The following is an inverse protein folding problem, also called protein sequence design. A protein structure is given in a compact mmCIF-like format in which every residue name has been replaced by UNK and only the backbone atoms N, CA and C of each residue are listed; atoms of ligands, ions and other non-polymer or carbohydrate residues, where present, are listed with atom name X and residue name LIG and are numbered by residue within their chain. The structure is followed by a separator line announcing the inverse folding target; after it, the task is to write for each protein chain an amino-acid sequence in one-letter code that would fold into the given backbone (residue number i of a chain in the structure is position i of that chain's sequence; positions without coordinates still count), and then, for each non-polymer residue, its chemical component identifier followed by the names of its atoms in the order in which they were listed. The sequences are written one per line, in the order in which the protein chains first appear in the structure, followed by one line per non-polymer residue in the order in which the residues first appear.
data_IF_046208817510
#
_entry.id   IF_046208817510
#
_cell.length_a   1.000
_cell.length_b   1.000
_cell.length_c   1.000
_cell.angle_alpha   90.00
_cell.angle_beta   90.00
_cell.angle_gamma   90.00
#
_symmetry.space_group_name_H-M   'P 1'
#
loop_
_entity.id
_entity.type
_entity.pdbx_description
1 polymer ?
#
# COMPACT_ATOMS: atom_id res chain seq x y z
N UNK A 1 -23.29 -3.84 11.14
CA UNK A 1 -21.44 -3.87 10.22
C UNK A 1 -21.41 -2.58 10.24
N UNK A 2 -19.84 -1.94 11.22
CA UNK A 2 -19.14 -0.84 10.91
C UNK A 2 -19.08 -0.31 9.90
N UNK A 3 -18.80 1.08 9.43
CA UNK A 3 -18.74 2.14 8.12
C UNK A 3 -18.23 2.86 8.50
N UNK A 4 -17.20 3.61 7.49
CA UNK A 4 -16.26 4.36 7.47
C UNK A 4 -16.68 5.23 5.81
N UNK A 5 -16.46 6.47 5.74
CA UNK A 5 -16.80 7.66 4.52
C UNK A 5 -15.64 8.26 4.55
N UNK A 6 -14.88 8.50 3.54
CA UNK A 6 -13.39 8.86 3.59
C UNK A 6 -13.11 9.30 2.23
N UNK A 7 -12.79 10.97 1.73
CA UNK A 7 -12.80 11.63 0.57
C UNK A 7 -10.59 10.55 -0.14
N UNK A 8 -11.29 10.41 -1.16
CA UNK A 8 -10.38 10.02 -1.96
C UNK A 8 -8.42 10.98 -1.78
N UNK A 9 -8.95 11.90 -1.49
CA UNK A 9 -7.66 13.26 -1.70
C UNK A 9 -7.41 12.75 0.10
N UNK A 10 -8.36 12.38 1.25
CA UNK A 10 -7.59 12.18 2.60
C UNK A 10 -6.46 11.41 2.99
N UNK A 11 -5.75 10.90 1.83
CA UNK A 11 -4.22 10.08 1.74
C UNK A 11 -4.74 8.74 2.52
N UNK A 12 -5.46 8.90 3.91
CA UNK A 12 -5.83 7.52 4.67
C UNK A 12 -7.19 7.21 5.42
N UNK A 13 -7.47 6.07 5.60
CA UNK A 13 -8.80 5.99 6.50
C UNK A 13 -7.89 5.06 7.74
N UNK A 14 -8.51 6.33 8.74
CA UNK A 14 -8.17 5.60 9.77
C UNK A 14 -9.28 4.63 10.64
N UNK A 15 -8.86 3.13 10.78
CA UNK A 15 -10.02 2.46 11.42
C UNK A 15 -9.81 1.84 13.06
N UNK A 16 -10.72 1.47 13.45
CA UNK A 16 -10.76 1.46 15.30
C UNK A 16 -10.89 -0.08 15.51
N UNK A 17 -10.30 -0.34 15.99
CA UNK A 17 -10.70 -1.92 16.13
C UNK A 17 -10.61 -2.03 18.09
N UNK A 18 -11.95 -2.39 18.34
CA UNK A 18 -12.07 -2.69 20.04
C UNK A 18 -12.11 -3.78 20.56
N UNK A 19 -11.88 -4.14 21.65
CA UNK A 19 -11.89 -5.13 22.50
C UNK A 19 -12.64 -4.80 23.72
N UNK A 20 -13.78 -5.49 24.04
CA UNK A 20 -14.44 -4.99 25.22
C UNK A 20 -14.91 -7.03 25.64
N UNK A 21 -15.04 -6.53 27.20
CA UNK A 21 -15.04 -7.62 28.24
C UNK A 21 -14.27 -7.74 29.30
N UNK A 22 -13.81 -8.65 29.25
CA UNK A 22 -12.46 -8.92 30.29
C UNK A 22 -11.03 -8.64 29.11
N UNK A 23 -10.22 -7.67 29.95
CA UNK A 23 -9.38 -7.23 29.39
C UNK A 23 -7.94 -7.61 29.65
N UNK A 24 -8.09 -8.24 30.98
CA UNK A 24 -6.59 -8.46 32.43
C UNK A 24 -5.80 -9.71 31.55
N UNK A 25 -6.09 -9.93 30.31
CA UNK A 25 -5.20 -10.74 29.76
C UNK A 25 -4.95 -10.35 28.33
N UNK A 26 -3.48 -10.45 27.72
CA UNK A 26 -3.61 -10.45 26.25
C UNK A 26 -4.19 -11.07 25.34
N UNK A 27 -4.65 -10.34 24.07
CA UNK A 27 -4.71 -10.55 23.05
C UNK A 27 -4.90 -10.14 21.70
N UNK A 28 -5.24 -10.80 20.27
CA UNK A 28 -4.71 -10.57 19.76
C UNK A 28 -5.96 -11.02 18.19
N UNK A 29 -5.55 -10.44 17.27
CA UNK A 29 -6.83 -10.57 16.15
C UNK A 29 -5.92 -10.31 14.91
N UNK A 30 -6.08 -11.18 13.62
CA UNK A 30 -5.43 -10.79 12.36
C UNK A 30 -6.38 -9.33 11.83
N UNK A 31 -5.95 -8.74 11.26
CA UNK A 31 -6.22 -8.00 10.43
C UNK A 31 -6.06 -7.85 8.47
N UNK A 32 -7.21 -7.46 7.97
CA UNK A 32 -6.79 -7.35 6.30
C UNK A 32 -8.01 -7.07 5.31
N UNK A 33 -7.27 -6.21 4.76
CA UNK A 33 -8.41 -5.42 3.79
C UNK A 33 -8.90 -6.59 1.93
N UNK A 34 -9.95 -6.53 1.85
CA UNK A 34 -10.53 -7.15 0.98
C UNK A 34 -11.48 -6.26 -0.03
N UNK A 35 -11.05 -6.50 -1.03
CA UNK A 35 -11.66 -5.94 -1.97
C UNK A 35 -13.04 -6.79 -3.47
N UNK A 36 -13.86 -6.70 -4.34
CA UNK A 36 -14.64 -6.84 -5.19
C UNK A 36 -13.85 -6.60 -6.36
N UNK A 37 -13.29 -5.93 -6.62
CA UNK A 37 -12.37 -5.28 -7.54
C UNK A 37 -11.62 -6.19 -8.89
N UNK A 38 -10.85 -7.16 -8.30
CA UNK A 38 -9.88 -7.88 -8.64
C UNK A 38 -9.28 -7.38 -9.92
N UNK A 39 -9.30 -8.01 -11.11
CA UNK A 39 -8.37 -7.68 -11.94
C UNK A 39 -8.30 -6.66 -13.27
N UNK A 40 -9.89 -5.91 -12.88
CA UNK A 40 -10.58 -5.10 -13.45
C UNK A 40 -9.31 -4.11 -13.51
N UNK A 41 -9.33 -2.93 -14.66
CA UNK A 41 -8.96 -1.47 -14.85
C UNK A 41 -9.32 -1.20 -13.69
N UNK A 42 -8.28 0.56 -13.94
CA UNK A 42 -8.67 1.59 -12.79
C UNK A 42 -9.89 2.88 -13.33
N UNK A 43 -10.87 2.09 -14.19
CA UNK A 43 -11.94 3.31 -15.13
C UNK A 43 -13.24 2.76 -14.72
N UNK A 44 -13.28 1.44 -13.60
CA UNK A 44 -14.40 1.00 -13.42
C UNK A 44 -15.38 1.09 -12.68
N UNK A 45 -17.11 1.76 -13.26
CA UNK A 45 -17.77 2.73 -12.19
C UNK A 45 -18.68 0.96 -11.77
N UNK A 46 -18.05 0.02 -11.27
CA UNK A 46 -19.47 -0.82 -10.58
C UNK A 46 -19.46 -0.43 -8.76
N UNK A 47 -18.35 0.53 -8.24
CA UNK A 47 -18.85 0.91 -7.20
C UNK A 47 -17.64 -0.55 -6.19
N UNK A 48 -16.99 -0.82 -6.75
CA UNK A 48 -16.03 -1.55 -6.12
C UNK A 48 -14.60 -1.02 -6.17
N UNK A 49 -14.13 -0.86 -5.01
CA UNK A 49 -12.85 0.06 -5.11
C UNK A 49 -11.62 -0.82 -4.84
N UNK A 50 -10.58 -0.71 -5.48
CA UNK A 50 -9.82 -2.10 -6.34
C UNK A 50 -8.27 -1.43 -5.23
N UNK A 51 -7.29 -2.44 -5.07
CA UNK A 51 -6.48 -2.61 -4.35
C UNK A 51 -5.24 -2.13 -5.04
N UNK A 52 -5.50 -1.60 -6.28
CA UNK A 52 -4.15 -1.26 -7.25
C UNK A 52 -4.25 -0.21 -7.69
N UNK A 53 -6.03 0.53 -7.37
CA UNK A 53 -5.98 1.73 -7.89
C UNK A 53 -6.29 3.02 -6.93
N UNK A 54 -7.26 2.36 -5.61
CA UNK A 54 -8.04 3.25 -5.02
C UNK A 54 -7.11 3.40 -3.48
N UNK A 55 -6.52 2.01 -3.09
CA UNK A 55 -6.21 1.74 -1.55
C UNK A 55 -5.12 0.89 -1.58
N UNK A 56 -4.40 1.04 -0.70
CA UNK A 56 -2.99 0.10 -0.53
C UNK A 56 -3.47 -1.44 0.39
N UNK A 57 -3.39 -2.55 0.02
CA UNK A 57 -3.80 -3.59 0.99
C UNK A 57 -2.98 -3.84 2.01
N UNK A 58 -3.89 -3.50 2.92
CA UNK A 58 -3.10 -4.02 4.16
C UNK A 58 -3.84 -5.19 4.94
N UNK A 59 -2.43 -5.79 5.75
CA UNK A 59 -2.89 -6.61 6.59
C UNK A 59 -1.96 -6.87 7.98
N UNK A 60 -2.16 -7.17 9.04
CA UNK A 60 -1.26 -7.34 10.23
C UNK A 60 -2.14 -8.51 11.33
N UNK A 61 -1.13 -8.81 12.48
CA UNK A 61 -2.05 -9.63 13.34
C UNK A 61 -1.82 -8.26 14.19
N UNK A 62 -2.65 -7.56 15.25
CA UNK A 62 -3.38 -6.63 16.19
C UNK A 62 -3.03 -7.14 17.89
N UNK A 63 -2.09 -6.86 18.37
CA UNK A 63 -1.87 -6.89 19.63
C UNK A 63 -2.76 -6.32 20.39
N UNK A 64 -2.97 -6.58 21.92
CA UNK A 64 -3.76 -6.42 22.43
C UNK A 64 -2.88 -6.21 24.10
N UNK A 65 -2.53 -5.63 24.68
CA UNK A 65 -1.60 -5.82 26.03
C UNK A 65 -3.07 -5.42 26.64
N UNK A 66 -2.53 -6.64 27.99
CA UNK A 66 -3.43 -6.34 29.30
C UNK A 66 -4.15 -4.79 29.55
N UNK A 67 -5.38 -4.77 29.62
CA UNK A 67 -6.08 -3.20 29.54
C UNK A 67 -6.16 -2.56 28.61
N UNK A 68 -5.73 -2.94 27.18
CA UNK A 68 -5.98 -2.40 26.29
C UNK A 68 -6.85 -2.64 25.60
N UNK A 69 -8.06 -1.53 24.92
CA UNK A 69 -9.54 -1.51 24.77
C UNK A 69 -9.41 -1.15 23.10
N UNK A 70 -8.44 -0.51 22.72
CA UNK A 70 -8.82 -0.11 21.40
C UNK A 70 -7.13 0.20 21.13
N UNK A 71 -7.27 -0.59 19.73
CA UNK A 71 -5.93 0.23 18.72
C UNK A 71 -6.83 0.33 17.31
N UNK A 72 -5.70 2.04 16.55
CA UNK A 72 -6.03 1.97 15.62
C UNK A 72 -5.00 1.73 14.00
N UNK A 73 -5.66 1.20 12.82
CA UNK A 73 -4.93 0.71 11.59
C UNK A 73 -5.61 2.03 10.68
N UNK A 74 -4.25 2.13 9.81
CA UNK A 74 -4.67 3.20 8.84
C UNK A 74 -4.69 2.49 7.32
N UNK A 75 -5.33 2.24 6.43
CA UNK A 75 -5.03 2.22 5.42
C UNK A 75 -5.36 3.13 4.22
N UNK A 76 -3.90 3.39 3.30
CA UNK A 76 -4.03 4.45 2.49
C UNK A 76 -4.64 4.24 1.53
N UNK A 77 -4.92 5.51 0.94
CA UNK A 77 -5.87 5.85 -0.21
C UNK A 77 -5.08 5.96 -1.45
N UNK A 78 -5.24 5.80 -2.43
CA UNK A 78 -4.35 6.00 -3.67
C UNK A 78 -5.33 7.61 -4.28
N UNK A 79 -5.04 8.23 -4.43
CA UNK A 79 -5.75 9.69 -5.12
C UNK A 79 -5.27 9.57 -7.12
N UNK A 80 -6.00 8.63 -7.32
CA UNK A 80 -6.15 8.94 -9.11
C UNK A 80 -6.80 9.76 -9.68
N UNK A 81 -7.29 9.91 -10.93
CA UNK A 81 -7.50 10.85 -11.68
C UNK A 81 -8.58 10.34 -12.51
N UNK A 82 -9.00 8.94 -12.45
CA UNK A 82 -9.97 8.28 -13.27
C UNK A 82 -11.78 9.07 -12.27
N UNK A 83 -12.79 9.79 -12.76
CA UNK A 83 -13.81 9.95 -12.57
C UNK A 83 -14.33 8.57 -12.12
N UNK A 84 -14.71 7.84 -11.12
CA UNK A 84 -15.17 6.25 -11.06
C UNK A 84 -16.46 6.22 -10.13
N UNK A 85 -16.87 7.62 -9.44
CA UNK A 85 -17.70 7.44 -8.69
C UNK A 85 -17.75 7.17 -6.98
N UNK A 86 -18.39 7.04 -6.11
CA UNK A 86 -18.15 6.68 -4.87
C UNK A 86 -18.13 4.79 -4.81
N UNK A 87 -16.95 4.58 -4.04
CA UNK A 87 -16.48 2.99 -4.21
C UNK A 87 -16.22 2.56 -2.92
N UNK A 88 -16.22 0.95 -2.53
CA UNK A 88 -15.98 0.58 -1.52
C UNK A 88 -15.17 -0.91 -1.50
N UNK A 89 -14.32 -0.53 -0.55
CA UNK A 89 -13.82 -2.40 -0.12
C UNK A 89 -13.80 -2.46 1.40
N UNK A 90 -13.44 -3.81 2.48
CA UNK A 90 -13.77 -4.10 3.39
C UNK A 90 -12.60 -4.07 3.83
N UNK A 91 -12.85 -3.91 5.41
CA UNK A 91 -11.42 -4.64 6.27
C UNK A 91 -12.19 -5.81 7.30
N UNK A 92 -11.47 -7.02 7.45
CA UNK A 92 -12.02 -8.21 7.62
C UNK A 92 -11.27 -8.58 8.96
N UNK A 93 -11.77 -8.91 9.87
CA UNK A 93 -11.07 -9.24 11.28
C UNK A 93 -11.00 -11.08 11.20
N UNK A 94 -10.08 -11.77 11.41
CA UNK A 94 -10.09 -13.30 11.99
C UNK A 94 -9.07 -13.21 12.81
N UNK A 95 -8.86 -15.00 12.65
CA UNK A 95 -8.04 -16.00 13.80
C UNK A 95 -7.75 -14.96 14.95
N UNK A 96 -9.01 -14.57 16.00
CA UNK A 96 -9.07 -14.10 17.56
C UNK A 96 -7.50 -15.35 18.08
N UNK A 97 -6.75 -14.73 19.19
CA UNK A 97 -6.57 -15.49 20.13
C UNK A 97 -6.44 -14.46 21.18
N UNK A 98 -6.88 -15.54 22.32
CA UNK A 98 -7.28 -14.68 23.45
C UNK A 98 -8.69 -14.03 23.83
N UNK A 99 -9.22 -13.77 23.42
CA UNK A 99 -10.14 -13.55 22.74
C UNK A 99 -11.19 -14.32 22.05
N UNK A 100 -12.77 -13.45 21.28
CA UNK A 100 -13.50 -14.36 20.00
C UNK A 100 -13.95 -12.61 19.25
N UNK A 101 -14.35 -13.19 18.04
CA UNK A 101 -14.66 -12.18 17.53
C UNK A 101 -15.89 -11.15 17.88
N UNK A 102 -15.81 -10.57 17.70
CA UNK A 102 -17.15 -9.32 18.15
C UNK A 102 -18.30 -9.93 17.12
N UNK A 103 -19.30 -8.70 16.93
CA UNK A 103 -20.89 -8.60 16.33
C UNK A 103 -20.34 -8.54 14.61
N UNK A 104 -19.47 -7.62 14.78
CA UNK A 104 -19.42 -6.88 13.42
C UNK A 104 -17.66 -6.89 13.23
N UNK A 105 -17.05 -8.71 12.45
CA UNK A 105 -15.84 -8.81 12.62
C UNK A 105 -15.68 -7.76 10.98
N UNK A 106 -16.48 -7.57 10.43
CA UNK A 106 -16.51 -6.45 9.53
C UNK A 106 -16.54 -4.99 8.99
N UNK A 107 -16.00 -4.16 8.66
CA UNK A 107 -16.15 -3.07 8.30
C UNK A 107 -16.40 -2.50 6.57
N UNK A 108 -17.47 -1.78 6.61
CA UNK A 108 -17.20 -1.32 4.91
C UNK A 108 -16.28 0.02 4.97
N UNK A 109 -15.82 0.17 3.67
CA UNK A 109 -15.02 1.58 3.70
C UNK A 109 -15.28 1.68 2.32
N UNK A 110 -16.02 3.68 2.41
CA UNK A 110 -16.68 4.11 1.31
C UNK A 110 -15.76 5.02 0.48
N UNK A 111 -14.68 5.13 -0.01
CA UNK A 111 -14.20 6.50 -0.92
C UNK A 111 -15.21 7.63 -1.51
N UNK A 112 -15.14 8.41 -1.42
CA UNK A 112 -15.97 9.36 -2.27
C UNK A 112 -14.85 10.33 -2.82
N UNK A 113 -14.63 9.62 -4.41
CA UNK A 113 -14.25 10.14 -5.47
C UNK A 113 -14.30 12.09 -5.69
N UNK A 114 -13.24 12.35 -5.49
CA UNK A 114 -13.22 14.17 -5.93
C UNK A 114 -12.99 14.48 -7.25
N UNK A 115 -12.97 13.25 -8.32
CA UNK A 115 -12.95 13.91 -9.57
C UNK A 115 -14.25 14.34 -10.30
N UNK A 116 -13.86 15.21 -11.49
CA UNK A 116 -15.24 15.63 -12.58
C UNK A 116 -15.42 15.16 -13.47
N UNK A 117 -13.90 14.64 -14.22
CA UNK A 117 -13.98 13.80 -15.37
C UNK A 117 -12.61 13.06 -15.45
N UNK A 118 -12.41 12.29 -16.20
CA UNK A 118 -11.27 11.25 -16.14
C UNK A 118 -10.13 12.14 -16.96
N UNK A 119 -8.55 12.00 -16.07
CA UNK A 119 -7.64 13.01 -16.18
C UNK A 119 -6.32 11.94 -16.67
N UNK A 120 -5.56 12.72 -16.95
CA UNK A 120 -4.28 12.30 -16.93
C UNK A 120 -3.46 10.89 -15.75
N UNK A 121 -2.77 10.16 -16.16
CA UNK A 121 -1.99 9.65 -14.74
C UNK A 121 -1.50 10.05 -13.80
N UNK A 122 -1.34 9.93 -12.26
CA UNK A 122 -1.18 10.68 -11.49
C UNK A 122 -0.18 10.46 -11.36
N UNK A 123 0.81 9.38 -11.79
CA UNK A 123 2.09 8.92 -11.58
C UNK A 123 2.85 9.72 -12.39
N UNK A 124 2.38 10.67 -13.39
CA UNK A 124 3.07 11.66 -13.73
C UNK A 124 2.94 12.64 -13.48
N UNK A 125 2.63 13.27 -12.43
CA UNK A 125 3.03 14.09 -10.95
C UNK A 125 4.17 13.81 -10.31
N UNK A 126 5.28 14.68 -9.74
CA UNK A 126 6.26 13.76 -9.17
C UNK A 126 6.20 13.72 -7.19
N UNK A 127 5.25 14.44 -6.62
CA UNK A 127 5.17 14.14 -5.64
C UNK A 127 3.92 12.69 -5.55
N UNK A 128 2.97 12.69 -6.33
CA UNK A 128 2.62 11.22 -6.63
C UNK A 128 3.55 10.23 -6.87
N UNK A 129 4.36 10.42 -7.57
CA UNK A 129 5.30 9.37 -7.98
C UNK A 129 5.77 8.85 -6.82
N UNK A 130 6.57 10.05 -6.03
CA UNK A 130 7.26 9.67 -4.56
C UNK A 130 6.31 9.17 -3.30
N UNK A 131 5.40 9.30 -3.63
CA UNK A 131 4.62 9.01 -2.27
C UNK A 131 4.15 7.33 -2.52
N UNK A 132 4.01 7.30 -3.76
CA UNK A 132 3.89 5.75 -4.28
C UNK A 132 4.98 4.61 -3.54
N UNK A 133 6.08 5.34 -3.46
CA UNK A 133 7.19 4.77 -3.44
C UNK A 133 7.10 4.44 -1.84
N UNK A 134 6.95 5.20 -1.37
CA UNK A 134 6.76 5.43 0.65
C UNK A 134 5.53 4.37 1.08
N UNK A 135 4.20 4.54 0.68
CA UNK A 135 3.49 3.48 0.39
C UNK A 135 3.82 1.85 -0.22
N UNK A 136 4.16 1.77 -1.42
CA UNK A 136 4.49 0.48 -1.72
C UNK A 136 5.60 0.02 -0.83
N UNK A 137 6.75 0.61 -0.52
CA UNK A 137 7.84 0.10 0.05
C UNK A 137 8.84 0.51 1.29
N UNK A 138 8.03 1.58 2.06
CA UNK A 138 7.69 1.54 3.11
C UNK A 138 6.84 1.59 4.31
N UNK A 139 5.69 1.48 3.75
CA UNK A 139 4.41 1.52 4.31
C UNK A 139 4.22 2.24 5.21
N UNK A 140 4.66 3.71 4.13
CA UNK A 140 4.33 5.13 5.85
C UNK A 140 3.90 6.03 4.90
N UNK A 141 3.23 7.19 4.86
CA UNK A 141 3.74 8.41 4.57
C UNK A 141 4.71 9.15 4.53
N UNK A 142 5.01 9.93 3.68
CA UNK A 142 6.56 10.83 3.34
C UNK A 142 6.31 11.86 4.94
N UNK A 143 7.48 11.71 5.35
CA UNK A 143 7.36 13.24 5.97
C UNK A 143 7.86 14.28 5.05
N UNK A 144 7.60 15.33 5.47
CA UNK A 144 7.76 16.73 4.02
C UNK A 144 8.86 16.72 3.57
N UNK A 145 9.74 16.45 4.64
CA UNK A 145 11.68 16.47 4.28
C UNK A 145 11.77 15.56 3.26
N UNK A 146 11.32 14.41 3.43
CA UNK A 146 11.26 13.32 2.58
C UNK A 146 10.76 13.50 1.25
N UNK A 147 9.95 13.94 0.81
CA UNK A 147 9.17 14.10 0.16
C UNK A 147 9.77 15.49 -0.63
N UNK A 148 9.88 15.96 0.09
CA UNK A 148 10.29 17.19 -0.85
C UNK A 148 11.91 16.97 -1.13
N UNK A 149 12.92 16.34 -0.39
CA UNK A 149 14.12 15.49 -1.30
C UNK A 149 13.55 15.12 -2.28
N UNK A 150 12.90 13.99 -2.45
CA UNK A 150 13.06 13.32 -3.90
C UNK A 150 12.28 13.80 -5.02
N UNK A 151 11.51 14.49 -4.28
CA UNK A 151 10.34 15.40 -5.46
C UNK A 151 11.28 16.44 -6.49
N UNK A 152 12.02 17.25 -5.94
CA UNK A 152 13.34 18.46 -6.01
C UNK A 152 14.15 17.35 -6.99
N UNK A 153 14.35 16.58 -7.23
CA UNK A 153 15.01 15.64 -8.60
C UNK A 153 14.13 15.87 -9.60
N UNK A 154 13.01 16.26 -10.12
CA UNK A 154 12.05 16.55 -11.00
C UNK A 154 12.60 18.15 -11.51
N UNK A 155 12.74 18.94 -10.39
CA UNK A 155 12.75 20.44 -10.72
C UNK A 155 13.04 20.80 -12.23
N UNK A 156 14.41 20.07 -12.80
CA UNK A 156 15.30 20.45 -13.60
C UNK A 156 14.26 20.37 -14.74
N UNK A 157 13.59 19.16 -15.20
CA UNK A 157 12.89 18.98 -16.29
C UNK A 157 12.06 20.13 -16.37
N UNK A 158 11.38 20.69 -15.59
CA UNK A 158 9.88 21.43 -15.97
C UNK A 158 8.98 20.93 -16.29
N UNK A 159 7.86 20.92 -17.55
CA UNK A 159 7.38 20.30 -18.29
C UNK A 159 7.81 19.04 -18.99
N UNK A 160 9.44 19.21 -19.87
CA UNK A 160 9.70 17.97 -20.25
C UNK A 160 9.05 16.68 -20.02
N UNK A 161 8.78 15.87 -21.04
CA UNK A 161 7.83 14.37 -20.50
C UNK A 161 8.98 13.24 -20.68
N UNK A 162 9.88 13.22 -21.61
CA UNK A 162 11.19 12.90 -21.44
C UNK A 162 12.23 12.43 -20.40
N UNK A 163 12.30 14.15 -19.90
CA UNK A 163 12.99 14.32 -19.15
C UNK A 163 12.53 14.02 -17.79
N UNK A 164 11.01 13.91 -17.14
CA UNK A 164 10.53 13.56 -16.49
C UNK A 164 9.84 11.61 -15.76
N UNK A 165 10.16 11.24 -17.37
CA UNK A 165 10.35 9.51 -17.22
C UNK A 165 11.71 8.96 -17.06
N UNK A 166 12.79 9.68 -17.71
CA UNK A 166 14.26 9.78 -16.97
C UNK A 166 14.56 10.26 -15.57
N UNK A 167 13.87 10.99 -15.46
CA UNK A 167 13.74 11.02 -13.60
C UNK A 167 13.16 10.14 -12.43
N UNK A 168 11.44 9.84 -13.06
CA UNK A 168 10.90 8.45 -12.60
C UNK A 168 12.16 7.08 -12.25
N UNK A 169 12.94 7.00 -13.40
CA UNK A 169 14.08 5.74 -13.36
C UNK A 169 15.06 5.94 -12.19
N UNK A 170 15.62 7.43 -12.42
CA UNK A 170 16.98 7.43 -11.73
C UNK A 170 16.46 7.86 -10.00
N UNK A 171 15.28 8.34 -9.65
CA UNK A 171 14.74 8.70 -8.69
C UNK A 171 14.27 7.21 -7.59
N UNK A 172 13.58 6.39 -8.36
CA UNK A 172 13.34 4.71 -8.10
C UNK A 172 14.70 3.84 -7.82
N UNK A 173 15.84 4.36 -8.79
CA UNK A 173 16.88 3.63 -8.19
C UNK A 173 18.04 4.25 -7.13
N UNK A 174 17.23 5.72 -6.99
CA UNK A 174 18.13 6.22 -5.62
C UNK A 174 17.78 5.75 -4.41
N UNK A 175 16.08 5.60 -5.04
CA UNK A 175 15.41 5.19 -3.85
C UNK A 175 15.56 3.75 -3.18
N UNK A 176 15.92 2.82 -3.79
CA UNK A 176 16.11 1.42 -3.36
C UNK A 176 17.45 1.49 -2.62
N UNK A 177 18.20 2.28 -2.88
CA UNK A 177 19.80 2.53 -2.41
C UNK A 177 20.05 3.49 -1.42
N UNK A 178 18.76 3.99 -1.10
CA UNK A 178 18.57 4.79 0.27
C UNK A 178 18.69 3.85 1.11
N UNK A 179 19.37 4.69 2.59
CA UNK A 179 19.39 3.70 3.48
C UNK A 179 18.43 3.48 4.51
N UNK A 180 17.45 4.42 4.15
CA UNK A 180 15.92 4.11 4.82
C UNK A 180 15.65 2.83 4.29
N UNK A 181 15.24 2.68 2.82
CA UNK A 181 14.48 1.50 2.04
C UNK A 181 15.83 0.15 2.39
N UNK A 182 17.32 0.60 2.44
CA UNK A 182 17.54 -0.44 2.62
C UNK A 182 17.44 -1.41 4.65
N UNK A 183 17.24 -0.12 5.23
CA UNK A 183 17.09 -0.86 6.83
C UNK A 183 15.33 -1.38 6.92
N UNK A 184 14.84 -0.75 6.66
CA UNK A 184 13.11 -1.30 6.52
C UNK A 184 12.46 -1.87 5.52
N UNK A 185 12.56 -1.44 4.31
CA UNK A 185 11.75 -2.39 3.03
C UNK A 185 12.60 -3.61 2.85
N UNK A 186 13.90 -3.13 2.69
CA UNK A 186 14.86 -4.56 1.24
C UNK A 186 15.17 -5.85 2.53
N UNK A 187 14.44 -5.93 3.78
CA UNK A 187 14.43 -7.10 4.08
C UNK A 187 13.90 -8.15 3.36
N UNK A 188 12.49 -8.27 2.87
CA UNK A 188 11.78 -8.83 1.83
C UNK A 188 12.63 -9.02 1.07
N UNK A 189 12.88 -7.76 0.36
CA UNK A 189 13.64 -8.37 -1.09
C UNK A 189 15.42 -9.05 -0.78
N UNK A 190 15.87 -9.08 0.57
CA UNK A 190 17.04 -9.92 0.42
C UNK A 190 16.37 -11.12 0.88
N UNK A 191 14.91 -11.65 1.88
CA UNK A 191 14.64 -12.93 2.15
C UNK A 191 14.54 -13.71 0.85
N UNK A 192 13.80 -12.65 -0.07
CA UNK A 192 13.49 -13.40 -1.72
C UNK A 192 14.66 -13.88 -2.29
N UNK A 193 15.50 -12.89 -2.34
CA UNK A 193 16.93 -13.63 -3.03
C UNK A 193 17.62 -14.49 -2.50
N UNK A 194 18.05 -14.54 -1.15
CA UNK A 194 18.28 -15.51 -0.42
C UNK A 194 17.46 -17.03 -0.60
N UNK A 195 16.44 -17.22 -0.38
CA UNK A 195 15.40 -17.95 -0.14
C UNK A 195 15.19 -18.89 -1.93
N UNK A 196 14.94 -17.77 -2.94
CA UNK A 196 14.34 -18.53 -4.12
C UNK A 196 16.06 -18.39 -5.27
N UNK A 197 17.08 -17.37 -4.82
CA UNK A 197 17.79 -17.38 -5.94
C UNK A 197 17.58 -16.51 -6.84
N UNK A 198 18.61 -16.02 -8.03
CA UNK A 198 18.40 -15.25 -9.21
C UNK A 198 18.50 -16.36 -10.57
N UNK A 199 17.56 -15.86 -11.16
CA UNK A 199 17.67 -16.49 -12.61
C UNK A 199 17.83 -15.39 -13.66
N UNK A 200 19.03 -15.84 -14.49
CA UNK A 200 19.42 -14.82 -15.39
C UNK A 200 18.38 -14.52 -16.39
N UNK A 201 17.43 -14.23 -16.68
CA UNK A 201 16.70 -14.13 -18.00
C UNK A 201 16.94 -13.06 -19.18
N UNK A 202 17.22 -13.34 -20.49
CA UNK A 202 17.25 -12.64 -21.39
C UNK A 202 15.72 -11.06 -21.95
N UNK A 203 16.04 -10.63 -21.37
CA UNK A 203 15.48 -9.07 -21.55
C UNK A 203 15.77 -8.41 -23.13
N UNK A 204 14.95 -7.96 -23.97
CA UNK A 204 15.12 -7.69 -24.76
C UNK A 204 14.13 -5.60 -24.83
N UNK A 205 14.23 -5.52 -23.17
CA UNK A 205 13.17 -4.30 -23.45
C UNK A 205 14.08 -3.04 -23.71
N UNK A 206 14.36 -1.97 -24.20
CA UNK A 206 15.51 -1.01 -25.14
C UNK A 206 16.28 -2.04 -25.95
N UNK A 207 15.50 -2.61 -26.59
CA UNK A 207 16.69 -3.11 -27.91
C UNK A 207 17.16 -4.44 -27.68
N UNK A 208 18.89 -3.94 -27.31
CA UNK A 208 19.50 -4.94 -27.47
C UNK A 208 19.26 -6.11 -26.15
N UNK A 209 19.44 -7.58 -26.63
CA UNK A 209 19.65 -8.34 -25.54
C UNK A 209 20.15 -8.05 -24.17
N UNK A 210 19.61 -7.93 -23.33
CA UNK A 210 20.71 -8.15 -21.87
C UNK A 210 20.09 -9.09 -20.65
N UNK A 211 21.20 -9.41 -19.69
CA UNK A 211 20.82 -10.06 -18.84
C UNK A 211 19.77 -9.73 -17.72
N UNK A 212 18.69 -9.76 -17.54
CA UNK A 212 18.76 -9.48 -16.43
C UNK A 212 18.53 -10.24 -15.31
N UNK A 213 18.81 -10.51 -13.92
CA UNK A 213 18.77 -11.00 -13.09
C UNK A 213 17.32 -10.45 -12.22
N UNK A 214 16.79 -11.63 -12.17
CA UNK A 214 15.18 -11.56 -11.49
C UNK A 214 15.22 -12.18 -10.99
N UNK A 215 14.64 -12.44 -9.08
CA UNK A 215 14.44 -13.33 -8.25
C UNK A 215 13.30 -14.37 -8.82
N UNK A 216 13.71 -15.47 -8.11
CA UNK A 216 12.62 -16.76 -8.80
C UNK A 216 11.40 -16.94 -7.36
N UNK A 217 10.26 -16.10 -7.88
CA UNK A 217 9.84 -15.79 -6.97
C UNK A 217 8.43 -16.39 -7.83
N UNK A 218 7.39 -17.49 -6.89
CA UNK A 218 6.39 -17.92 -7.52
C UNK A 218 5.36 -17.12 -6.90
N UNK A 219 4.11 -17.17 -7.26
CA UNK A 219 2.95 -16.35 -6.11
C UNK A 219 2.17 -17.03 -5.24
N UNK A 220 2.82 -18.64 -5.02
CA UNK A 220 2.58 -19.25 -4.28
C UNK A 220 3.45 -19.10 -2.84
N UNK A 221 4.57 -18.98 -3.16
CA UNK A 221 5.57 -18.65 -2.77
C UNK A 221 6.05 -17.64 -1.33
N UNK A 222 5.00 -16.48 -2.14
CA UNK A 222 5.55 -15.13 -1.00
C UNK A 222 4.75 -15.28 0.07
N UNK A 223 5.47 -15.55 1.19
CA UNK A 223 5.27 -15.17 2.78
C UNK A 223 4.67 -14.09 3.08
N UNK A 224 3.24 -14.34 3.74
CA UNK A 224 2.26 -13.89 4.05
C UNK A 224 3.04 -12.59 5.36
N UNK A 225 2.68 -11.23 4.87
CA UNK A 225 3.83 -10.51 5.77
C UNK A 225 3.10 -10.40 7.37
N UNK A 226 3.71 -10.63 7.99
CA UNK A 226 3.18 -10.89 9.41
C UNK A 226 3.62 -9.54 10.46
N UNK A 227 3.17 -8.44 9.75
CA UNK A 227 3.15 -6.83 10.25
C UNK A 227 2.21 -7.00 11.92
N UNK A 228 3.07 -6.93 12.60
CA UNK A 228 2.29 -7.15 14.19
C UNK A 228 2.17 -5.12 14.59
N UNK A 229 0.88 -4.70 15.14
CA UNK A 229 0.99 -3.54 15.65
C UNK A 229 0.46 -4.10 16.99
N UNK A 230 0.88 -3.08 18.09
CA UNK A 230 0.94 -3.04 19.24
C UNK A 230 1.74 -3.83 19.76
N UNK A 231 2.68 -3.23 20.70
CA UNK A 231 3.49 -4.26 21.65
C UNK A 231 3.39 -4.32 23.32
#
# INVERSE_FOLDING_TARGET
MASYSVGEVDGRVDTVITRSGDTGGAASVSFATDDLAGAQACDVRDGAASSRCDYEPRFATIKFAPGETAKTISVFLINDSYLEGPESFTVNLSDPVGASLGAEPTAAVMIADDDSADGPNPIDEPSSFVRAHYLDFLNREPDRAGLGFWVSNFIPCGGDAACLQARRVNVSAAFYLSIEFQNTGFLVERMYKAAFGDVNGTSTLGGSPHALAVPVVRLNEFLLDTQQIGE
#
